data_IF_156817602185
#
_entry.id   IF_156817602185
#
_cell.length_a   1.000
_cell.length_b   1.000
_cell.length_c   1.000
_cell.angle_alpha   90.00
_cell.angle_beta   90.00
_cell.angle_gamma   90.00
#
_symmetry.space_group_name_H-M   'P 1'
#
loop_
_entity.id
_entity.type
_entity.pdbx_description
1 polymer ?
#
# COMPACT_ATOMS: atom_id res chain seq x y z
N UNK A 1 19.35 -16.01 -4.67
CA UNK A 1 19.12 -16.69 -5.54
C UNK A 1 19.76 -15.31 -6.83
N UNK A 2 20.52 -16.03 -7.72
CA UNK A 2 21.36 -15.02 -9.04
C UNK A 2 20.35 -14.20 -9.91
N UNK A 3 20.62 -13.18 -10.66
CA UNK A 3 20.30 -12.31 -11.73
C UNK A 3 19.72 -13.63 -12.45
N UNK A 4 19.82 -14.31 -13.49
CA UNK A 4 19.80 -15.48 -14.08
C UNK A 4 18.31 -15.78 -13.66
N UNK A 5 18.50 -16.69 -12.24
CA UNK A 5 16.96 -17.28 -11.97
C UNK A 5 16.23 -16.01 -11.63
N UNK A 6 16.70 -14.99 -10.92
CA UNK A 6 15.01 -14.12 -11.03
C UNK A 6 14.81 -13.51 -12.05
N UNK A 7 15.34 -13.42 -13.51
CA UNK A 7 14.77 -13.43 -14.41
C UNK A 7 14.11 -14.37 -15.16
N UNK A 8 14.40 -15.89 -15.49
CA UNK A 8 13.40 -16.95 -15.52
C UNK A 8 12.56 -16.78 -14.51
N UNK A 9 12.46 -16.27 -13.07
CA UNK A 9 11.60 -16.43 -12.05
C UNK A 9 9.98 -15.62 -12.39
N UNK A 10 10.18 -14.55 -12.90
CA UNK A 10 9.76 -13.55 -13.41
C UNK A 10 9.12 -13.26 -14.68
N UNK A 11 9.87 -14.12 -15.92
CA UNK A 11 9.23 -14.09 -16.81
C UNK A 11 7.79 -14.47 -17.40
N UNK A 12 7.21 -13.91 -18.47
CA UNK A 12 5.70 -13.75 -18.23
C UNK A 12 5.27 -13.78 -17.50
N UNK A 13 5.24 -13.48 -16.10
CA UNK A 13 4.39 -13.30 -14.99
C UNK A 13 3.43 -12.35 -15.39
N UNK A 14 2.25 -12.74 -15.19
CA UNK A 14 1.14 -11.72 -14.96
C UNK A 14 0.96 -10.43 -13.60
N UNK A 15 0.95 -11.22 -12.40
CA UNK A 15 0.95 -10.59 -11.49
C UNK A 15 2.60 -11.31 -10.70
N UNK A 16 3.35 -10.26 -9.65
CA UNK A 16 4.87 -10.14 -9.20
C UNK A 16 4.16 -9.54 -8.51
N UNK A 17 4.06 -10.07 -7.03
CA UNK A 17 3.97 -9.67 -5.42
C UNK A 17 5.19 -9.27 -5.35
N UNK A 18 5.33 -8.03 -4.37
CA UNK A 18 7.06 -7.76 -3.61
C UNK A 18 6.92 -7.81 -2.54
N UNK A 19 7.16 -9.23 -1.75
CA UNK A 19 7.40 -8.48 0.44
C UNK A 19 9.09 -8.59 0.17
N UNK A 20 9.78 -8.84 -0.59
CA UNK A 20 11.01 -8.48 -0.28
C UNK A 20 11.70 -7.72 0.24
N UNK A 21 12.29 -7.57 1.22
CA UNK A 21 12.94 -6.57 2.11
C UNK A 21 13.48 -6.99 3.46
N UNK A 22 14.07 -6.43 4.49
CA UNK A 22 14.67 -6.62 5.38
C UNK A 22 13.43 -5.94 6.46
N UNK A 23 13.21 -6.91 7.66
CA UNK A 23 12.67 -6.03 8.57
C UNK A 23 13.15 -5.01 9.52
N UNK A 24 12.63 -4.45 10.14
CA UNK A 24 13.32 -3.27 11.28
C UNK A 24 13.98 -3.86 12.11
N UNK A 25 15.62 -4.20 12.10
CA UNK A 25 16.36 -4.59 13.04
C UNK A 25 16.82 -3.89 14.38
N UNK A 26 16.77 -4.41 15.92
CA UNK A 26 17.28 -3.16 16.79
C UNK A 26 18.56 -2.65 16.16
N UNK A 27 18.87 -0.94 16.53
CA UNK A 27 19.83 -0.74 15.87
C UNK A 27 20.10 -0.19 14.90
N UNK A 28 18.86 -0.51 13.70
CA UNK A 28 18.73 0.12 12.10
C UNK A 28 18.01 1.57 12.72
N UNK A 29 18.65 2.78 11.95
CA UNK A 29 17.37 3.43 11.49
C UNK A 29 16.34 3.67 10.98
N UNK A 30 15.73 4.99 10.80
CA UNK A 30 14.76 5.04 9.71
C UNK A 30 15.20 4.74 7.87
N UNK A 31 16.56 5.37 8.03
CA UNK A 31 17.12 5.57 6.80
C UNK A 31 18.08 4.57 6.06
N UNK A 32 18.69 3.60 7.09
CA UNK A 32 18.97 2.85 7.20
C UNK A 32 17.98 1.53 6.18
N UNK A 33 17.04 1.37 7.19
CA UNK A 33 15.57 0.27 6.42
C UNK A 33 15.24 1.05 5.17
N UNK A 34 15.36 2.24 4.87
CA UNK A 34 14.66 2.98 3.63
C UNK A 34 15.65 2.62 2.67
N UNK A 35 17.31 3.34 2.77
CA UNK A 35 18.12 2.86 1.63
C UNK A 35 18.49 1.13 1.43
N UNK A 36 18.54 0.18 2.51
CA UNK A 36 17.98 -1.38 2.09
C UNK A 36 16.80 -1.34 1.11
N UNK A 37 16.28 -1.41 1.56
CA UNK A 37 14.75 -1.97 0.65
C UNK A 37 14.29 -1.14 -0.29
N UNK A 38 14.93 -0.06 -0.81
CA UNK A 38 14.95 0.58 -1.93
C UNK A 38 15.51 0.42 -3.23
N UNK A 39 17.12 -0.33 -2.39
CA UNK A 39 17.70 -1.40 -3.66
C UNK A 39 17.29 -2.40 -3.98
N UNK A 40 16.96 -2.89 -3.01
CA UNK A 40 15.96 -4.40 -3.28
C UNK A 40 14.69 -4.25 -4.05
N UNK A 41 13.97 -3.27 -3.98
CA UNK A 41 13.03 -2.95 -4.89
C UNK A 41 12.88 -2.64 -5.96
N UNK A 42 14.59 -1.94 -6.02
CA UNK A 42 14.56 -1.09 -7.49
C UNK A 42 15.40 -2.28 -8.00
N UNK A 43 16.00 -3.11 -7.29
CA UNK A 43 16.47 -4.61 -8.41
C UNK A 43 15.49 -5.44 -8.71
N UNK A 44 14.85 -5.42 -7.87
CA UNK A 44 13.36 -6.69 -8.11
C UNK A 44 12.74 -6.05 -9.60
N UNK A 45 12.03 -4.83 -9.25
CA UNK A 45 11.64 -4.03 -10.06
C UNK A 45 12.12 -3.84 -11.65
N UNK A 46 13.08 -3.65 -11.94
CA UNK A 46 14.48 -3.50 -12.58
C UNK A 46 14.37 -5.25 -13.71
N UNK A 47 14.52 -6.05 -13.12
CA UNK A 47 14.44 -7.31 -13.30
C UNK A 47 13.02 -7.73 -13.78
N UNK A 48 11.94 -7.27 -13.15
CA UNK A 48 10.53 -7.10 -13.68
C UNK A 48 10.52 -6.12 -15.30
N UNK A 49 10.85 -5.34 -15.10
CA UNK A 49 10.80 -4.54 -16.21
C UNK A 49 11.37 -4.95 -17.77
N UNK A 50 12.31 -5.64 -17.61
CA UNK A 50 13.05 -6.90 -18.31
C UNK A 50 12.50 -7.55 -19.08
N UNK A 51 11.91 -8.43 -17.86
CA UNK A 51 11.13 -9.69 -18.26
C UNK A 51 9.70 -10.49 -18.41
N UNK A 52 9.05 -9.35 -17.79
CA UNK A 52 7.45 -9.29 -17.49
C UNK A 52 7.01 -8.02 -18.01
N UNK A 53 7.19 -6.96 -18.53
CA UNK A 53 6.85 -5.48 -18.07
C UNK A 53 5.86 -5.10 -18.13
N UNK A 54 4.55 -5.90 -18.57
CA UNK A 54 3.02 -5.84 -18.84
C UNK A 54 2.47 -6.43 -17.08
N UNK A 55 3.49 -6.91 -16.29
CA UNK A 55 2.83 -7.96 -14.89
C UNK A 55 2.08 -6.62 -14.53
N UNK A 56 1.26 -7.25 -13.24
CA UNK A 56 0.64 -6.09 -12.45
C UNK A 56 1.93 -6.53 -11.39
N UNK A 57 2.13 -5.33 -10.84
CA UNK A 57 2.99 -5.32 -9.53
C UNK A 57 2.54 -4.80 -7.98
N UNK A 58 2.35 -5.83 -7.26
CA UNK A 58 2.07 -5.81 -6.00
C UNK A 58 3.24 -5.49 -4.96
N UNK A 59 3.51 -4.12 -4.48
CA UNK A 59 4.98 -3.87 -4.13
C UNK A 59 4.29 -3.87 -2.69
N UNK A 60 4.88 -4.79 -1.68
CA UNK A 60 4.65 -5.09 -0.10
C UNK A 60 5.63 -4.40 0.36
N UNK A 61 6.60 -4.23 0.02
CA UNK A 61 8.13 -3.74 0.26
C UNK A 61 7.75 -2.20 1.20
N UNK A 62 8.28 -2.15 2.67
CA UNK A 62 8.34 -1.08 3.18
C UNK A 62 9.61 -0.25 3.39
N UNK A 63 9.29 1.07 2.69
CA UNK A 63 8.06 1.73 3.21
C UNK A 63 7.45 1.94 1.81
N UNK A 64 6.29 1.66 1.94
CA UNK A 64 4.95 1.48 0.56
C UNK A 64 5.33 2.93 0.20
N UNK A 65 5.15 3.98 1.11
CA UNK A 65 5.34 5.50 0.49
C UNK A 65 6.15 5.89 -0.48
N UNK A 66 7.01 5.26 -0.10
CA UNK A 66 8.70 5.10 -1.26
C UNK A 66 8.86 4.31 -1.81
N UNK A 67 8.22 2.98 -1.64
CA UNK A 67 8.46 2.11 -2.40
C UNK A 67 8.28 1.77 -3.45
N UNK A 68 6.77 2.09 -4.20
CA UNK A 68 5.75 2.69 -5.16
C UNK A 68 6.42 3.90 -5.93
N UNK A 69 6.81 4.82 -5.95
CA UNK A 69 7.63 5.93 -6.49
C UNK A 69 8.79 5.00 -6.85
N UNK A 70 9.64 4.48 -6.18
CA UNK A 70 10.89 3.52 -6.46
C UNK A 70 10.58 3.27 -7.67
N UNK A 71 9.59 2.00 -7.36
CA UNK A 71 9.11 1.09 -8.75
C UNK A 71 8.73 1.87 -9.76
N UNK A 72 7.98 3.19 -9.96
CA UNK A 72 7.39 3.75 -11.30
C UNK A 72 8.73 4.26 -11.69
N UNK A 73 9.82 5.08 -11.05
CA UNK A 73 10.92 5.66 -11.41
C UNK A 73 11.49 4.57 -12.21
N UNK A 74 11.91 3.20 -11.90
CA UNK A 74 12.85 2.34 -12.56
C UNK A 74 12.27 1.86 -13.32
N UNK A 75 11.11 1.49 -13.92
CA UNK A 75 10.04 1.42 -14.49
C UNK A 75 9.93 2.40 -16.22
N UNK A 76 9.94 3.79 -15.44
CA UNK A 76 9.75 4.98 -16.61
C UNK A 76 11.51 4.95 -17.00
N UNK A 77 12.38 4.34 -16.66
CA UNK A 77 14.16 4.60 -16.90
C UNK A 77 14.01 3.58 -17.85
N UNK A 78 13.35 2.17 -17.74
CA UNK A 78 13.26 0.91 -18.48
C UNK A 78 12.21 1.11 -19.95
N UNK A 79 11.36 2.77 -19.86
CA UNK A 79 10.81 2.79 -21.02
C UNK A 79 9.34 1.85 -21.23
N UNK A 80 9.02 1.24 -19.95
CA UNK A 80 7.84 0.44 -19.53
C UNK A 80 6.60 0.67 -19.18
N UNK A 81 6.39 1.85 -18.11
CA UNK A 81 5.88 2.18 -16.93
C UNK A 81 4.53 2.49 -17.52
N UNK A 82 3.73 1.75 -16.98
CA UNK A 82 2.31 2.05 -16.91
C UNK A 82 1.84 2.24 -15.82
N UNK A 83 1.44 3.34 -15.51
CA UNK A 83 0.78 3.99 -13.84
C UNK A 83 -0.98 2.48 -13.23
N UNK A 84 -1.33 2.08 -14.63
CA UNK A 84 -2.06 1.39 -14.15
C UNK A 84 -1.93 0.03 -13.33
N UNK A 85 -0.60 -0.54 -13.44
CA UNK A 85 0.05 -1.54 -13.03
C UNK A 85 1.01 -1.84 -11.77
N UNK A 86 0.69 -0.71 -11.24
CA UNK A 86 1.97 -0.69 -10.18
C UNK A 86 1.09 -0.45 -9.29
N UNK A 87 0.85 -0.91 -7.93
CA UNK A 87 0.55 -1.06 -7.09
C UNK A 87 0.95 -1.00 -5.56
N UNK A 88 0.71 -0.05 -4.29
CA UNK A 88 1.15 -0.24 -2.95
C UNK A 88 -0.15 -1.02 -2.12
N UNK A 89 0.66 -2.50 -2.06
CA UNK A 89 -0.49 -2.70 -1.29
C UNK A 89 -0.75 -2.73 0.04
N UNK A 90 -1.63 -1.89 0.52
CA UNK A 90 -2.31 -1.04 1.77
C UNK A 90 -3.32 -1.69 2.16
N UNK A 91 -4.17 -3.24 2.02
CA UNK A 91 -5.08 -4.16 2.29
C UNK A 91 -4.91 -4.16 3.37
N UNK A 92 -3.82 -4.36 4.40
CA UNK A 92 -3.76 -4.67 5.60
C UNK A 92 -4.65 -3.46 6.80
N UNK A 93 -4.10 -2.13 6.37
CA UNK A 93 -5.25 -1.24 7.10
C UNK A 93 -6.42 -1.42 6.73
N UNK A 94 -6.91 -1.91 5.99
CA UNK A 94 -8.38 -2.28 5.90
C UNK A 94 -8.67 -2.96 6.65
N UNK A 95 -8.14 -4.29 6.44
CA UNK A 95 -8.50 -5.61 6.84
C UNK A 95 -8.18 -4.43 8.45
N UNK A 96 -7.40 -4.18 9.16
CA UNK A 96 -7.42 -3.76 10.87
C UNK A 96 -8.57 -2.56 10.83
N UNK A 97 -8.44 -1.67 9.95
CA UNK A 97 -10.08 -1.22 10.36
C UNK A 97 -11.13 -2.17 10.56
N UNK A 98 -11.54 -2.71 9.51
CA UNK A 98 -12.46 -3.76 9.75
C UNK A 98 -12.84 -4.13 11.20
N UNK A 99 -11.41 -4.91 11.14
CA UNK A 99 -11.39 -5.76 12.13
C UNK A 99 -11.60 -4.72 14.03
N UNK A 100 -11.09 -3.96 14.15
CA UNK A 100 -11.07 -2.98 14.95
C UNK A 100 -12.86 -2.19 14.78
N UNK A 101 -13.36 -1.75 14.25
CA UNK A 101 -14.53 -1.33 13.88
C UNK A 101 -16.02 -2.43 13.89
N UNK A 102 -15.17 -3.54 13.91
CA UNK A 102 -16.08 -4.87 14.43
C UNK A 102 -16.44 -5.55 15.73
N UNK A 103 -14.96 -5.01 15.92
CA UNK A 103 -15.16 -5.36 17.57
C UNK A 103 -16.04 -4.03 18.23
N UNK A 104 -15.42 -3.19 18.12
CA UNK A 104 -16.08 -1.80 18.68
C UNK A 104 -17.43 -1.86 18.64
N UNK A 105 -18.30 -2.70 17.53
CA UNK A 105 -19.38 -2.27 16.91
C UNK A 105 -20.35 -4.12 17.59
N UNK A 106 -19.52 -4.74 17.92
CA UNK A 106 -20.33 -6.32 17.97
C UNK A 106 -20.57 -6.48 16.80
N UNK A 107 -19.96 -6.40 15.80
CA UNK A 107 -20.23 -6.43 14.18
C UNK A 107 -19.65 -7.84 13.89
N UNK A 108 -20.37 -8.44 12.78
CA UNK A 108 -19.26 -9.14 11.59
C UNK A 108 -18.24 -9.05 10.94
N UNK A 109 -17.31 -9.18 11.16
CA UNK A 109 -16.28 -8.80 10.49
C UNK A 109 -16.03 -8.98 8.77
N UNK A 110 -16.63 -10.19 8.90
CA UNK A 110 -16.84 -9.96 7.25
C UNK A 110 -17.50 -9.41 6.45
N UNK A 111 -18.66 -8.57 7.25
CA UNK A 111 -19.09 -7.92 6.65
C UNK A 111 -19.13 -6.16 6.58
N UNK A 112 -17.78 -5.94 7.51
CA UNK A 112 -17.35 -4.70 7.34
C UNK A 112 -16.30 -4.48 6.38
N UNK A 113 -16.88 -2.90 5.59
CA UNK A 113 -15.69 -3.00 4.95
C UNK A 113 -15.77 -0.80 5.05
N UNK A 114 -14.28 -0.93 5.92
CA UNK A 114 -13.95 0.51 5.90
C UNK A 114 -13.02 1.48 5.13
N UNK A 115 -13.42 2.11 3.79
CA UNK A 115 -12.03 2.40 3.16
C UNK A 115 -10.82 2.80 4.00
N UNK A 116 -9.87 2.81 3.43
CA UNK A 116 -8.61 3.60 4.11
C UNK A 116 -7.74 4.36 3.13
N UNK A 117 -7.48 5.42 3.04
CA UNK A 117 -6.95 6.32 2.12
C UNK A 117 -5.72 6.90 2.55
N UNK A 118 -4.79 7.90 1.75
CA UNK A 118 -3.53 8.43 2.35
C UNK A 118 -2.33 7.33 1.86
N UNK A 119 -1.81 7.01 2.78
CA UNK A 119 -0.45 6.36 2.92
C UNK A 119 -0.73 4.93 3.52
N UNK A 120 0.46 4.26 3.84
CA UNK A 120 0.84 3.36 4.62
C UNK A 120 2.10 3.47 5.72
N UNK A 121 1.95 4.76 6.30
CA UNK A 121 3.07 4.84 7.70
C UNK A 121 2.22 6.07 8.42
N UNK A 122 2.08 5.65 9.72
CA UNK A 122 1.46 6.05 10.73
C UNK A 122 0.32 7.40 10.14
N UNK A 123 0.40 8.71 10.70
CA UNK A 123 -0.39 9.02 10.22
C UNK A 123 -0.96 9.62 9.00
N UNK A 124 -0.19 9.05 8.20
CA UNK A 124 -0.81 9.03 6.47
C UNK A 124 -1.77 7.86 6.45
N UNK A 125 -2.24 6.19 7.44
CA UNK A 125 -3.11 6.02 7.45
C UNK A 125 -4.08 6.64 7.56
N UNK A 126 -5.25 7.29 6.92
CA UNK A 126 -6.58 7.97 7.25
C UNK A 126 -7.48 6.66 6.48
N UNK A 127 -7.86 5.95 7.90
CA UNK A 127 -9.14 5.16 7.94
C UNK A 127 -10.99 6.32 7.64
N UNK A 128 -11.77 5.96 6.68
CA UNK A 128 -12.80 7.32 6.36
C UNK A 128 -13.86 6.05 6.81
N UNK A 129 -14.00 6.33 8.26
CA UNK A 129 -15.04 5.47 9.12
C UNK A 129 -16.32 5.87 8.79
N UNK A 130 -16.44 7.64 8.40
CA UNK A 130 -17.72 7.98 7.45
C UNK A 130 -18.19 7.20 6.59
N UNK A 131 -17.40 6.32 5.80
CA UNK A 131 -18.09 5.64 4.78
C UNK A 131 -18.31 3.95 4.92
N UNK A 132 -17.94 4.00 6.05
CA UNK A 132 -18.06 2.62 6.06
C UNK A 132 -18.86 1.83 5.91
N UNK A 133 -19.09 0.45 5.21
CA UNK A 133 -20.32 -0.43 5.16
C UNK A 133 -20.51 -1.67 6.09
N UNK A 134 -21.51 -1.86 7.05
CA UNK A 134 -23.10 -1.17 7.13
C UNK A 134 -21.87 0.19 7.75
N UNK A 135 -23.19 0.84 7.30
CA UNK A 135 -23.12 2.60 8.36
C UNK A 135 -22.72 2.39 9.55
N UNK A 136 -21.41 3.09 10.17
CA UNK A 136 -21.58 3.00 11.55
C UNK A 136 -21.15 4.20 12.32
N UNK A 137 -21.24 5.03 13.47
CA UNK A 137 -21.47 5.88 14.11
C UNK A 137 -20.38 5.96 15.08
N UNK A 138 -19.44 6.73 15.98
CA UNK A 138 -18.94 7.24 16.82
C UNK A 138 -18.72 8.42 17.52
N UNK A 139 -18.90 8.59 18.69
CA UNK A 139 -18.46 9.80 19.58
C UNK A 139 -17.11 10.45 18.47
N UNK A 140 -17.03 11.56 18.75
CA UNK A 140 -15.93 11.93 18.14
C UNK A 140 -14.53 11.23 19.24
N UNK A 141 -14.51 11.29 19.94
CA UNK A 141 -13.50 10.75 21.18
C UNK A 141 -13.23 9.05 20.76
N UNK A 142 -14.03 8.73 20.89
CA UNK A 142 -14.08 6.99 20.32
C UNK A 142 -13.44 7.23 19.26
N UNK A 143 -14.20 7.99 17.53
CA UNK A 143 -13.23 7.63 16.71
C UNK A 143 -11.55 8.24 16.41
N UNK A 144 -11.67 9.46 17.34
CA UNK A 144 -10.19 9.75 17.29
C UNK A 144 -9.27 8.60 17.68
N UNK A 145 -9.57 8.06 19.25
CA UNK A 145 -8.65 6.67 19.58
C UNK A 145 -8.72 5.59 18.62
N UNK A 146 -10.03 5.03 18.03
CA UNK A 146 -9.61 4.09 16.54
C UNK A 146 -8.89 4.77 15.47
N UNK A 147 -9.24 6.03 15.29
CA UNK A 147 -8.26 6.21 13.69
C UNK A 147 -6.77 6.39 14.41
N UNK A 148 -6.25 6.29 15.67
CA UNK A 148 -5.16 6.98 16.12
C UNK A 148 -4.42 4.87 16.42
N UNK A 149 -5.41 4.07 16.94
CA UNK A 149 -5.19 2.71 17.35
C UNK A 149 -4.83 2.21 15.50
N UNK A 150 -6.09 1.97 14.46
CA UNK A 150 -5.35 2.11 13.39
C UNK A 150 -3.91 2.33 12.46
N UNK A 151 -3.57 3.55 12.66
CA UNK A 151 -2.59 3.86 12.36
C UNK A 151 -1.43 3.32 13.26
N UNK A 152 -1.61 3.06 14.35
CA UNK A 152 -0.09 2.29 14.95
C UNK A 152 -0.49 0.55 15.53
N UNK A 153 -1.25 0.51 14.41
CA UNK A 153 -1.37 -1.09 14.67
C UNK A 153 -0.59 -2.12 14.41
N UNK A 154 1.04 -1.52 13.31
CA UNK A 154 1.81 -1.74 12.46
C UNK A 154 2.89 -1.88 13.90
N UNK A 155 2.59 -1.08 14.56
CA UNK A 155 3.66 -0.65 15.95
C UNK A 155 3.21 -1.72 17.15
N UNK A 156 2.32 -1.90 17.46
CA UNK A 156 1.22 -2.51 18.18
C UNK A 156 1.68 -4.00 18.26
N UNK A 157 2.03 -4.96 16.63
CA UNK A 157 2.54 -5.74 16.63
C UNK A 157 4.14 -6.11 16.63
N UNK A 158 4.84 -4.87 16.66
CA UNK A 158 6.58 -5.19 16.70
C UNK A 158 6.54 -5.09 18.25
N UNK A 159 5.75 -4.57 18.96
CA UNK A 159 5.93 -4.02 20.38
C UNK A 159 5.27 -5.67 21.25
N UNK A 160 4.33 -6.19 20.96
CA UNK A 160 3.63 -7.52 20.76
C UNK A 160 4.94 -8.58 20.69
N UNK A 161 5.62 -8.63 19.93
CA UNK A 161 6.24 -9.65 19.49
C UNK A 161 8.15 -9.02 19.82
N UNK A 162 7.92 -7.98 21.13
CA UNK A 162 9.33 -7.76 22.10
C UNK A 162 10.30 -7.71 20.30
N UNK A 163 10.06 -6.46 19.29
CA UNK A 163 10.70 -6.18 18.20
C UNK A 163 10.97 -7.12 17.26
N UNK A 164 10.96 -8.64 17.68
CA UNK A 164 11.32 -9.76 16.59
C UNK A 164 11.00 -9.79 15.37
N UNK A 165 10.60 -8.88 14.90
CA UNK A 165 9.62 -8.36 13.72
C UNK A 165 8.42 -7.96 13.59
N UNK A 166 7.94 -7.40 12.71
CA UNK A 166 6.57 -6.91 12.23
C UNK A 166 5.51 -7.93 11.82
N UNK A 167 4.23 -7.66 11.33
CA UNK A 167 3.28 -8.15 10.90
C UNK A 167 3.76 -9.23 9.77
N UNK A 168 3.36 -10.24 9.65
CA UNK A 168 3.78 -11.95 8.70
C UNK A 168 2.49 -12.10 8.00
N UNK A 169 1.65 -12.97 9.30
CA UNK A 169 0.37 -13.96 8.61
C UNK A 169 -0.60 -13.29 8.39
N UNK A 170 -0.73 -11.91 9.09
CA UNK A 170 -1.72 -10.98 8.64
C UNK A 170 -1.77 -10.04 7.77
N UNK A 171 -0.20 -9.53 7.30
CA UNK A 171 0.00 -9.25 6.41
C UNK A 171 -0.20 -10.07 4.89
N UNK A 172 0.20 -11.25 4.97
CA UNK A 172 0.38 -12.42 4.06
C UNK A 172 -1.58 -12.90 3.60
N UNK A 173 -2.18 -12.34 4.56
CA UNK A 173 -3.69 -12.34 4.31
C UNK A 173 -4.17 -11.59 3.34
N UNK A 174 -3.91 -10.05 3.75
CA UNK A 174 -4.21 -8.61 3.04
C UNK A 174 -3.52 -8.99 1.41
N UNK A 175 -1.99 -8.90 1.71
CA UNK A 175 -1.28 -9.73 0.38
C UNK A 175 -2.13 -10.37 -0.32
N UNK A 176 -2.65 -11.48 -0.13
CA UNK A 176 -3.63 -12.57 -0.72
C UNK A 176 -5.27 -12.05 -0.96
N UNK A 177 -5.82 -11.24 -0.75
CA UNK A 177 -6.77 -10.97 -0.46
C UNK A 177 -6.63 -10.17 -1.27
N UNK A 178 -5.76 -8.65 -1.40
CA UNK A 178 -5.59 -7.95 -2.53
C UNK A 178 -4.87 -8.74 -4.46
N UNK A 179 -4.52 -9.51 -4.09
CA UNK A 179 -3.87 -10.52 -5.36
C UNK A 179 -5.44 -11.35 -5.91
N UNK A 180 -6.04 -11.72 -4.85
CA UNK A 180 -6.98 -12.53 -5.65
C UNK A 180 -8.24 -11.49 -5.88
N UNK A 181 -8.30 -10.15 -5.30
CA UNK A 181 -9.50 -9.63 -6.16
C UNK A 181 -8.54 -9.23 -7.35
N UNK A 182 -7.47 -8.23 -7.95
CA UNK A 182 -6.95 -8.38 -8.85
C UNK A 182 -6.70 -9.76 -10.05
N UNK A 183 -6.37 -10.62 -9.40
CA UNK A 183 -6.64 -12.11 -10.99
C UNK A 183 -8.19 -12.44 -11.03
N UNK A 184 -9.24 -12.12 -9.89
CA UNK A 184 -10.24 -12.18 -10.11
C UNK A 184 -10.70 -10.93 -11.44
N UNK A 185 -10.68 -9.89 -11.04
CA UNK A 185 -10.35 -8.51 -12.13
C UNK A 185 -9.87 -8.95 -13.57
N UNK A 186 -8.44 -9.69 -13.47
CA UNK A 186 -7.95 -9.76 -14.47
C UNK A 186 -8.78 -10.67 -15.16
N UNK A 187 -9.46 -11.46 -14.84
CA UNK A 187 -10.24 -12.41 -15.68
C UNK A 187 -11.62 -12.26 -15.78
N UNK A 188 -12.02 -10.93 -15.47
CA UNK A 188 -13.01 -10.56 -15.75
C UNK A 188 -13.97 -10.30 -15.31
N UNK A 189 -13.94 -10.55 -13.51
CA UNK A 189 -14.77 -10.16 -12.24
C UNK A 189 -15.42 -8.90 -12.65
N UNK A 190 -16.54 -8.14 -13.05
CA UNK A 190 -16.44 -6.76 -12.34
C UNK A 190 -17.11 -6.77 -11.38
N UNK A 191 -17.00 -5.37 -10.35
CA UNK A 191 -16.82 -4.37 -9.33
C UNK A 191 -16.15 -5.01 -8.11
N UNK A 192 -14.53 -5.56 -8.84
CA UNK A 192 -13.70 -6.02 -7.49
C UNK A 192 -12.99 -4.61 -7.59
N UNK A 193 -13.25 -4.41 -5.99
CA UNK A 193 -13.16 -2.79 -5.43
C UNK A 193 -11.80 -2.97 -4.35
N UNK A 194 -10.56 -2.48 -3.99
CA UNK A 194 -9.65 -2.58 -3.48
C UNK A 194 -8.93 -1.17 -3.31
N UNK A 195 -8.87 -0.42 -1.90
CA UNK A 195 -7.69 0.58 -1.53
C UNK A 195 -6.39 0.34 -1.82
N UNK A 196 -5.44 0.84 -2.56
CA UNK A 196 -4.04 0.97 -2.95
C UNK A 196 -3.58 2.08 -3.38
N UNK A 197 -1.73 2.08 -3.03
CA UNK A 197 -1.37 3.39 -2.90
C UNK A 197 -0.81 3.64 -4.27
N UNK A 198 -1.15 4.23 -5.29
CA UNK A 198 -0.98 3.83 -6.53
C UNK A 198 -0.36 5.87 -6.94
N UNK A 199 -0.57 6.00 -8.60
CA UNK A 199 -0.14 7.33 -9.10
C UNK A 199 -1.55 7.81 -8.89
N UNK A 200 -1.77 8.87 -8.24
CA UNK A 200 -3.47 9.68 -7.99
C UNK A 200 -3.26 11.14 -8.35
N UNK A 201 -3.92 11.95 -9.00
CA UNK A 201 -4.33 12.99 -9.07
C UNK A 201 -5.41 13.30 -7.97
N UNK A 202 -5.80 12.76 -7.39
CA UNK A 202 -6.69 13.31 -6.00
C UNK A 202 -6.30 14.19 -5.04
N UNK A 203 -5.32 14.14 -4.69
CA UNK A 203 -4.79 15.34 -4.28
C UNK A 203 -3.23 15.88 -4.44
N UNK A 204 -2.25 16.67 -4.17
CA UNK A 204 -1.48 17.45 -4.54
C UNK A 204 0.04 16.19 -4.20
N UNK A 205 -0.16 15.32 -4.12
CA UNK A 205 0.64 14.20 -3.66
C UNK A 205 0.49 13.45 -4.56
N UNK A 206 1.67 13.19 -5.47
CA UNK A 206 1.93 12.08 -7.15
C UNK A 206 0.90 10.57 -6.95
N UNK A 207 1.17 10.36 -5.71
CA UNK A 207 0.97 8.92 -5.32
C UNK A 207 -0.13 9.22 -4.15
N UNK A 208 -1.17 8.36 -4.06
CA UNK A 208 -2.40 8.67 -2.85
C UNK A 208 -2.98 6.97 -2.74
N UNK A 209 -3.02 7.05 -1.99
CA UNK A 209 -4.46 5.72 -1.27
C UNK A 209 -5.47 6.27 -1.91
N UNK A 210 -6.42 5.06 -2.57
CA UNK A 210 -7.74 5.54 -2.47
C UNK A 210 -8.79 4.16 -2.74
N UNK A 211 -10.01 4.20 -2.82
CA UNK A 211 -10.81 2.82 -3.32
C UNK A 211 -10.35 2.54 -4.90
N UNK A 212 -9.87 1.88 -5.51
CA UNK A 212 -10.02 1.61 -7.08
C UNK A 212 -10.30 0.27 -7.94
N UNK A 213 -11.12 0.90 -8.53
CA UNK A 213 -11.96 -0.57 -9.19
C UNK A 213 -10.99 -1.04 -10.06
N UNK A 214 -11.18 -2.59 -9.84
CA UNK A 214 -9.74 -3.48 -10.85
C UNK A 214 -10.40 -3.80 -12.06
N UNK A 215 -10.03 -3.84 -13.05
CA UNK A 215 -10.49 -4.50 -14.31
C UNK A 215 -9.21 -5.23 -14.28
N UNK A 216 -9.45 -6.41 -15.94
CA UNK A 216 -8.55 -6.43 -16.96
C UNK A 216 -7.37 -6.27 -17.05
N UNK A 217 -6.78 -4.70 -17.14
CA UNK A 217 -5.75 -4.06 -17.23
C UNK A 217 -5.01 -2.74 -15.73
N UNK A 218 -5.53 -3.65 -14.96
CA UNK A 218 -5.23 -2.88 -13.66
C UNK A 218 -5.98 -1.92 -12.99
N UNK A 219 -5.80 -0.95 -12.95
CA UNK A 219 -6.85 -0.04 -12.44
C UNK A 219 -7.76 0.73 -13.57
N UNK A 220 -8.52 0.19 -13.13
CA UNK A 220 -10.07 0.37 -14.16
C UNK A 220 -10.27 2.11 -14.33
N UNK A 221 -10.40 2.55 -12.12
CA UNK A 221 -11.25 3.75 -12.14
C UNK A 221 -10.59 4.15 -10.65
N UNK A 222 -10.00 5.44 -10.94
CA UNK A 222 -9.88 5.62 -9.36
C UNK A 222 -11.02 5.89 -8.85
N UNK A 223 -11.90 5.72 -8.06
CA UNK A 223 -12.95 5.94 -7.03
C UNK A 223 -12.98 7.37 -6.29
N UNK A 224 -11.84 7.73 -6.21
CA UNK A 224 -10.97 8.62 -5.15
C UNK A 224 -11.35 9.05 -3.83
N UNK A 225 -11.52 9.87 -2.94
CA UNK A 225 -11.76 10.09 -1.57
C UNK A 225 -12.74 10.08 -0.92
N UNK A 226 -13.88 10.56 -2.06
CA UNK A 226 -15.58 10.89 -1.97
C UNK A 226 -15.91 11.45 -0.99
N UNK A 227 -16.92 11.64 -0.04
CA UNK A 227 -17.09 12.74 1.08
C UNK A 227 -16.89 12.18 2.01
N UNK A 228 -15.98 13.61 2.87
CA UNK A 228 -15.33 13.48 4.23
C UNK A 228 -15.58 14.25 5.09
N UNK A 229 -16.06 13.56 6.13
CA UNK A 229 -15.96 14.64 7.85
C UNK A 229 -15.06 15.37 8.02
N UNK A 230 -15.41 17.05 8.32
CA UNK A 230 -14.23 17.59 8.79
C UNK A 230 -13.03 16.80 9.69
N UNK A 231 -13.39 16.23 10.12
CA UNK A 231 -11.87 15.71 11.30
C UNK A 231 -11.41 14.53 10.13
N UNK A 232 -11.82 13.98 9.21
CA UNK A 232 -11.21 13.14 8.16
C UNK A 232 -10.57 13.84 7.16
N UNK A 233 -10.88 15.46 6.80
CA UNK A 233 -10.31 16.24 5.97
C UNK A 233 -9.23 16.60 6.88
N UNK A 234 -8.91 16.68 7.91
CA UNK A 234 -8.02 17.28 8.59
C UNK A 234 -6.47 16.24 9.12
N UNK A 235 -7.17 14.99 8.93
CA UNK A 235 -6.24 13.91 9.09
C UNK A 235 -5.75 13.55 7.83
N UNK A 236 -6.50 13.55 6.38
CA UNK A 236 -5.15 13.98 5.05
C UNK A 236 -4.98 15.02 4.76
N UNK A 237 -4.92 16.21 5.76
CA UNK A 237 -4.04 17.76 5.30
C UNK A 237 -2.58 16.97 6.26
N UNK A 238 -3.19 16.67 7.37
CA UNK A 238 -2.17 16.43 8.18
C UNK A 238 -0.78 15.57 7.51
N UNK A 239 -1.30 14.34 6.69
CA UNK A 239 -0.51 13.39 6.07
C UNK A 239 0.14 14.42 4.70
N UNK A 240 -0.59 15.50 4.43
CA UNK A 240 0.31 15.42 3.23
C UNK A 240 2.04 15.77 3.04
N UNK A 241 2.12 16.51 3.64
CA UNK A 241 3.73 16.90 3.82
C UNK A 241 4.54 15.68 4.30
N UNK A 242 4.26 14.83 4.56
CA UNK A 242 5.07 13.17 4.75
C UNK A 242 4.61 12.35 3.60
N UNK A 243 3.48 12.73 3.01
CA UNK A 243 3.25 11.75 1.81
C UNK A 243 4.39 12.45 1.15
N UNK A 244 4.79 13.81 0.52
CA UNK A 244 5.50 14.29 -0.40
C UNK A 244 6.80 14.19 -0.09
N UNK A 245 7.10 14.06 1.09
CA UNK A 245 8.75 13.67 1.67
C UNK A 245 8.98 12.25 0.92
N UNK A 246 7.98 11.54 1.57
CA UNK A 246 8.31 10.11 1.57
C UNK A 246 8.50 9.85 0.06
N UNK A 247 7.26 10.59 -1.05
CA UNK A 247 7.53 10.01 -2.71
C UNK A 247 8.79 11.02 -3.35
N UNK A 248 9.07 11.89 -2.41
CA UNK A 248 10.06 12.58 -3.34
C UNK A 248 11.72 12.06 -2.34
N UNK A 249 11.71 11.40 -1.49
CA UNK A 249 13.06 10.47 -1.44
C UNK A 249 12.94 9.58 -1.74
N UNK A 250 11.59 8.58 -2.25
CA UNK A 250 12.05 7.44 -3.37
C UNK A 250 12.29 7.61 -4.71
N UNK A 251 11.82 8.95 -5.41
CA UNK A 251 12.24 9.20 -6.57
C UNK A 251 13.29 9.52 -6.81
N UNK A 252 13.77 10.70 -6.17
CA UNK A 252 15.08 11.13 -5.92
C UNK A 252 16.35 9.99 -5.61
N UNK A 253 16.06 8.93 -4.62
CA UNK A 253 16.65 7.40 -4.35
C UNK A 253 17.28 6.90 -6.36
N UNK A 254 16.04 6.72 -6.82
CA UNK A 254 15.97 6.15 -8.27
C UNK A 254 17.25 7.13 -9.53
N UNK A 255 17.04 8.91 -9.41
CA UNK A 255 17.65 9.21 -10.09
C UNK A 255 19.15 9.86 -9.65
N UNK A 256 19.05 9.29 -8.34
CA UNK A 256 20.50 9.45 -7.76
C UNK A 256 21.61 7.94 -7.84
N UNK A 257 21.08 7.08 -7.78
CA UNK A 257 21.50 5.57 -7.99
C UNK A 257 21.63 4.78 -9.31
N UNK A 258 20.31 5.07 -10.21
CA UNK A 258 19.71 4.30 -11.44
C UNK A 258 20.13 5.20 -12.45
N UNK A 259 21.32 5.87 -13.08
CA UNK A 259 21.52 6.11 -14.10
C UNK A 259 21.17 5.39 -15.28
#
# INVERSE_FOLDING_TARGET
MGDEQLAECVKNADLVLIPAGVPRKPGMTRDDLFNTNAGIVAHLVDACAKNCPKAMLGIITNPVNSTVPIASEVLKKNGVYDAKRVFGVTTLDVVRSNTFIAEAKGLDVSKVTCPVIGGHSGITIVPVISQCTPSVSFPQEERAKLSVRIQNAGTEVVEAKAGAGSATLSMAYAASEFANALLDAMNGTVGRVQCAFVRSDETEAKYFATPILLGRNGVEKNLGIGKLLDYERNLVNAAMDELKSNISKGEEFVAKNFK
#
